data_IF_442922361341
#
_entry.id   IF_442922361341
#
_cell.length_a   1.000
_cell.length_b   1.000
_cell.length_c   1.000
_cell.angle_alpha   90.00
_cell.angle_beta   90.00
_cell.angle_gamma   90.00
#
_symmetry.space_group_name_H-M   'P 1'
#
loop_
_entity.id
_entity.type
_entity.pdbx_description
1 polymer ?
#
# COMPACT_ATOMS: atom_id res chain seq x y z
N UNK A 1 18.06 -36.65 -4.88
CA UNK A 1 18.82 -35.52 -5.36
C UNK A 1 17.67 -34.30 -6.44
N UNK A 2 16.59 -34.89 -7.25
CA UNK A 2 15.87 -33.82 -8.04
C UNK A 2 14.59 -33.67 -7.17
N UNK A 3 14.03 -34.99 -6.73
CA UNK A 3 12.63 -34.75 -5.90
C UNK A 3 13.13 -33.10 -4.21
N UNK A 4 14.00 -33.71 -3.62
CA UNK A 4 14.69 -32.75 -2.44
C UNK A 4 14.74 -31.29 -3.33
N UNK A 5 15.18 -31.27 -4.41
CA UNK A 5 15.38 -30.14 -5.24
C UNK A 5 13.93 -29.34 -5.31
N UNK A 6 13.23 -30.09 -5.66
CA UNK A 6 11.59 -29.71 -6.07
C UNK A 6 10.78 -29.42 -5.13
N UNK A 7 10.88 -30.41 -3.84
CA UNK A 7 10.34 -30.08 -2.67
C UNK A 7 10.63 -28.74 -1.96
N UNK A 8 12.26 -28.54 -1.86
CA UNK A 8 12.25 -27.14 -1.43
C UNK A 8 12.10 -25.99 -2.05
N UNK A 9 11.85 -25.90 -3.95
CA UNK A 9 11.65 -24.76 -4.38
C UNK A 9 9.42 -24.56 -4.13
N UNK A 10 9.29 -25.81 -4.13
CA UNK A 10 7.91 -25.68 -3.56
C UNK A 10 7.18 -25.58 -1.90
N UNK A 11 8.23 -25.05 -1.21
CA UNK A 11 7.93 -25.19 0.18
C UNK A 11 8.31 -23.34 -0.35
N UNK A 12 9.63 -23.01 -0.62
CA UNK A 12 9.58 -21.79 -0.98
C UNK A 12 8.62 -20.78 -1.56
N UNK A 13 7.72 -21.73 -2.24
CA UNK A 13 6.85 -20.74 -3.04
C UNK A 13 5.44 -20.76 -2.37
N UNK A 14 4.98 -21.62 -2.02
CA UNK A 14 4.18 -21.91 -0.78
C UNK A 14 4.30 -20.72 0.19
N UNK A 15 5.66 -20.67 0.94
CA UNK A 15 5.79 -19.47 1.66
C UNK A 15 5.82 -17.98 1.13
N UNK A 16 6.19 -17.85 0.12
CA UNK A 16 5.79 -16.75 -0.40
C UNK A 16 4.52 -16.48 -0.98
N UNK A 17 3.55 -17.33 -1.40
CA UNK A 17 2.10 -17.35 -1.06
C UNK A 17 1.23 -17.00 0.23
N UNK A 18 1.37 -17.51 1.20
CA UNK A 18 0.97 -17.26 2.52
C UNK A 18 1.38 -16.08 2.80
N UNK A 19 2.64 -15.35 2.73
CA UNK A 19 3.10 -14.26 3.22
C UNK A 19 2.57 -13.54 2.86
N UNK A 20 2.24 -13.08 1.27
CA UNK A 20 1.82 -12.60 0.33
C UNK A 20 0.00 -12.38 0.92
N UNK A 21 -0.65 -13.71 1.07
CA UNK A 21 -2.05 -13.72 1.67
C UNK A 21 -2.03 -12.79 2.72
N UNK A 22 -1.21 -13.35 3.98
CA UNK A 22 -1.04 -12.51 5.33
C UNK A 22 -0.76 -11.22 5.38
N UNK A 23 -0.06 -10.45 4.29
CA UNK A 23 0.08 -8.92 4.32
C UNK A 23 -1.55 -8.38 3.61
N UNK A 24 -1.90 -9.26 2.69
CA UNK A 24 -3.22 -8.46 1.89
C UNK A 24 -4.20 -8.37 3.23
N UNK A 25 -4.36 -9.39 4.20
CA UNK A 25 -5.40 -9.83 5.13
C UNK A 25 -4.93 -8.14 6.37
N UNK A 26 -3.38 -8.32 6.24
CA UNK A 26 -2.95 -6.73 7.29
C UNK A 26 -3.46 -5.40 6.76
N UNK A 27 -3.34 -5.41 5.20
CA UNK A 27 -4.18 -3.94 4.20
C UNK A 27 -5.54 -4.20 4.57
N UNK A 28 -6.20 -5.15 4.33
CA UNK A 28 -7.63 -5.60 4.29
C UNK A 28 -8.14 -5.10 6.17
N UNK A 29 -7.56 -4.97 7.40
CA UNK A 29 -7.77 -4.49 8.55
C UNK A 29 -7.25 -3.33 8.74
N UNK A 30 -6.24 -2.81 8.47
CA UNK A 30 -6.17 -1.36 8.62
C UNK A 30 -6.07 -0.55 7.63
N UNK A 31 -6.81 -0.54 6.22
CA UNK A 31 -7.08 0.24 5.57
C UNK A 31 -8.10 0.74 6.31
N UNK A 32 -9.64 -0.05 6.31
CA UNK A 32 -10.82 0.60 6.82
C UNK A 32 -10.89 1.25 7.91
N UNK A 33 -9.65 1.41 8.72
CA UNK A 33 -9.07 2.43 10.12
C UNK A 33 -9.10 3.53 9.54
N UNK A 34 -10.16 4.36 9.60
CA UNK A 34 -9.74 5.77 8.72
C UNK A 34 -10.69 6.59 9.68
N UNK A 35 -9.79 7.80 9.71
CA UNK A 35 -10.51 9.25 10.48
C UNK A 35 -11.01 10.83 9.27
N UNK A 36 -12.15 10.02 9.23
CA UNK A 36 -13.19 11.02 8.40
C UNK A 36 -13.09 12.57 8.43
N UNK A 37 -11.85 13.07 7.84
CA UNK A 37 -11.32 14.39 7.46
C UNK A 37 -11.71 14.69 6.36
N UNK A 38 -12.75 15.26 5.68
CA UNK A 38 -13.21 15.79 4.60
C UNK A 38 -13.63 14.62 3.79
N UNK A 39 -14.29 15.27 2.27
CA UNK A 39 -14.25 14.04 1.30
C UNK A 39 -13.49 12.64 1.06
N UNK A 40 -12.25 12.64 1.72
CA UNK A 40 -11.57 11.68 1.13
C UNK A 40 -10.75 11.56 2.96
N UNK A 41 -11.10 10.59 3.55
CA UNK A 41 -10.97 9.94 4.74
C UNK A 41 -9.46 9.71 4.79
N UNK A 42 -8.85 10.12 6.50
CA UNK A 42 -6.89 9.55 6.59
C UNK A 42 -7.30 8.00 6.76
N UNK A 43 -6.91 7.42 5.97
CA UNK A 43 -6.18 5.61 6.40
C UNK A 43 -4.95 5.17 6.62
N UNK A 44 -5.18 3.99 7.60
CA UNK A 44 -3.80 3.25 7.03
C UNK A 44 -3.06 2.45 6.42
N UNK A 45 -3.92 2.50 4.87
CA UNK A 45 -3.68 1.50 4.16
C UNK A 45 -2.08 2.28 3.37
N UNK A 46 -2.05 3.70 3.43
CA UNK A 46 -0.53 3.71 2.66
C UNK A 46 0.54 2.83 3.47
N UNK A 47 0.44 3.32 4.91
CA UNK A 47 0.90 2.84 5.75
C UNK A 47 0.91 0.77 5.43
N UNK A 48 0.30 0.29 5.79
CA UNK A 48 0.47 -1.20 5.52
C UNK A 48 0.67 -1.72 3.90
N UNK A 49 0.93 -0.21 3.41
CA UNK A 49 1.29 -1.04 1.67
C UNK A 49 2.44 -1.06 1.78
N UNK A 50 3.35 0.17 2.54
CA UNK A 50 4.76 0.39 2.47
C UNK A 50 5.33 -0.46 3.44
N UNK A 51 4.73 -1.44 4.19
CA UNK A 51 5.14 -2.23 5.42
C UNK A 51 5.25 -3.95 4.58
N UNK A 52 4.03 -4.06 4.22
CA UNK A 52 3.92 -5.07 2.62
C UNK A 52 5.27 -5.09 1.46
N UNK A 53 5.83 -3.83 0.98
CA UNK A 53 6.78 -3.72 0.43
C UNK A 53 8.40 -4.00 1.01
N UNK A 54 8.11 -3.71 2.43
CA UNK A 54 9.70 -3.76 3.30
C UNK A 54 9.71 -5.55 3.53
N UNK A 55 8.66 -6.38 3.70
CA UNK A 55 8.44 -7.59 3.48
C UNK A 55 8.52 -8.40 3.22
N UNK A 56 7.79 -8.30 1.73
CA UNK A 56 7.85 -8.98 0.55
C UNK A 56 8.69 -8.40 -0.54
N UNK A 57 8.89 -7.72 -0.67
CA UNK A 57 9.66 -6.49 -1.66
C UNK A 57 8.60 -6.22 -2.90
N UNK A 58 9.29 -5.53 -3.77
CA UNK A 58 8.45 -5.06 -4.72
C UNK A 58 6.99 -5.51 -5.37
N UNK A 59 7.75 -6.89 -5.91
CA UNK A 59 6.47 -7.81 -6.96
C UNK A 59 5.24 -7.97 -5.93
N UNK A 60 5.61 -8.73 -4.80
CA UNK A 60 4.37 -9.34 -3.82
C UNK A 60 4.07 -8.33 -2.98
N UNK A 61 4.39 -7.32 -2.55
CA UNK A 61 3.71 -6.04 -1.49
C UNK A 61 2.96 -5.59 -3.40
N UNK A 62 3.30 -5.39 -3.93
CA UNK A 62 2.11 -4.87 -5.06
C UNK A 62 1.15 -5.74 -5.63
N UNK A 63 1.78 -7.19 -5.63
CA UNK A 63 0.46 -8.39 -6.09
C UNK A 63 -0.50 -8.09 -4.14
N UNK A 64 -0.10 -8.29 -3.00
CA UNK A 64 -0.68 -7.97 -1.64
C UNK A 64 -1.58 -6.41 -2.07
N UNK A 65 -1.39 -5.38 -2.62
CA UNK A 65 -1.97 -3.75 -2.71
C UNK A 65 -2.95 -4.65 -4.07
N UNK A 66 -2.92 -5.26 -4.96
CA UNK A 66 -3.91 -5.14 -6.12
C UNK A 66 -5.17 -6.34 -5.55
N UNK A 67 -4.92 -7.39 -4.96
CA UNK A 67 -5.50 -7.98 -4.08
C UNK A 67 -6.52 -7.72 -3.29
N UNK A 68 -6.28 -6.66 -2.26
CA UNK A 68 -6.73 -5.68 -1.54
C UNK A 68 -7.98 -4.75 -2.41
N UNK A 69 -7.16 -4.33 -3.43
CA UNK A 69 -8.10 -3.64 -4.45
C UNK A 69 -9.33 -4.77 -4.79
N UNK A 70 -8.86 -5.93 -5.64
CA UNK A 70 -9.95 -6.48 -6.00
C UNK A 70 -10.86 -7.48 -5.08
N UNK A 71 -10.67 -7.68 -3.99
CA UNK A 71 -11.32 -7.99 -3.02
C UNK A 71 -12.41 -6.69 -2.22
N UNK A 72 -11.69 -5.36 -2.16
CA UNK A 72 -12.60 -4.12 -2.04
C UNK A 72 -13.80 -3.74 -3.20
N UNK A 73 -13.13 -4.10 -4.32
CA UNK A 73 -13.98 -4.15 -5.78
C UNK A 73 -15.26 -4.80 -5.59
N UNK A 74 -14.92 -6.24 -5.17
CA UNK A 74 -16.12 -7.66 -4.99
C UNK A 74 -17.22 -7.27 -3.92
N UNK A 75 -16.68 -6.09 -3.38
CA UNK A 75 -17.78 -5.42 -2.16
C UNK A 75 -17.55 -6.21 -0.70
N UNK A 76 -16.50 -6.33 -0.66
CA UNK A 76 -16.28 -6.67 0.88
C UNK A 76 -15.64 -5.45 1.05
N UNK A 77 -15.84 -5.28 2.67
CA UNK A 77 -16.02 -3.55 3.78
C UNK A 77 -13.73 -3.20 3.74
N UNK A 78 -13.61 -3.61 3.06
CA UNK A 78 -11.99 -3.62 3.01
C UNK A 78 -11.57 -1.97 3.06
N UNK A 79 -12.18 -1.00 2.23
CA UNK A 79 -11.98 0.25 1.53
C UNK A 79 -11.95 1.25 2.94
N UNK A 80 -11.48 1.66 3.11
CA UNK A 80 -11.12 3.04 4.03
C UNK A 80 -13.02 3.52 4.55
N UNK A 81 -13.07 3.53 5.90
CA UNK A 81 -14.40 3.44 6.89
C UNK A 81 -15.91 2.41 6.66
N UNK A 82 -15.08 1.01 6.23
CA UNK A 82 -15.54 -0.18 6.22
C UNK A 82 -16.57 -0.04 5.30
N UNK A 83 -16.12 0.21 3.95
CA UNK A 83 -16.71 0.36 2.43
C UNK A 83 -16.00 -0.77 2.02
N UNK A 84 -16.71 -0.82 0.62
CA UNK A 84 -16.16 -1.75 -0.57
C UNK A 84 -17.30 -1.44 -1.33
N UNK A 85 -16.90 -2.48 -2.71
CA UNK A 85 -17.74 -2.21 -4.23
C UNK A 85 -17.59 -1.58 -4.89
N UNK A 86 -17.58 -1.64 -6.38
CA UNK A 86 -17.52 -0.88 -7.64
C UNK A 86 -17.69 0.53 -7.36
N UNK A 87 -19.27 1.18 -6.28
CA UNK A 87 -19.28 2.28 -6.51
C UNK A 87 -18.70 3.15 -5.40
N UNK A 88 -17.67 2.52 -4.62
CA UNK A 88 -16.48 3.16 -4.44
C UNK A 88 -15.20 3.52 -4.93
N UNK A 89 -15.29 2.47 -5.56
CA UNK A 89 -14.29 3.28 -6.85
C UNK A 89 -14.49 3.86 -7.97
N UNK A 90 -15.68 4.11 -8.56
CA UNK A 90 -16.11 4.95 -9.09
C UNK A 90 -16.69 6.25 -8.39
N UNK A 91 -16.50 6.29 -6.99
CA UNK A 91 -17.00 7.25 -6.40
C UNK A 91 -15.36 8.26 -5.96
N UNK A 92 -15.45 9.21 -5.65
CA UNK A 92 -14.25 10.98 -5.33
C UNK A 92 -13.16 10.16 -5.04
N UNK A 93 -12.92 8.69 -3.92
CA UNK A 93 -11.94 8.31 -3.35
C UNK A 93 -11.27 7.49 -4.82
N UNK A 94 -11.99 6.75 -5.15
CA UNK A 94 -11.51 5.64 -6.18
C UNK A 94 -10.08 5.45 -6.97
N UNK A 95 -9.78 6.99 -7.42
CA UNK A 95 -8.55 7.52 -7.80
C UNK A 95 -7.24 7.66 -7.26
N UNK A 96 -7.66 7.45 -5.54
CA UNK A 96 -6.33 7.44 -5.05
C UNK A 96 -6.28 5.85 -4.13
N UNK A 97 -7.43 4.99 -4.21
CA UNK A 97 -7.34 3.59 -4.38
C UNK A 97 -6.92 2.74 -5.63
N UNK A 98 -7.15 3.58 -6.86
CA UNK A 98 -6.30 2.62 -7.75
C UNK A 98 -4.62 3.29 -7.93
N UNK A 99 -4.68 4.53 -7.53
CA UNK A 99 -3.39 5.42 -7.05
C UNK A 99 -2.35 4.78 -6.39
N UNK A 100 -2.60 3.82 -5.54
CA UNK A 100 -1.58 3.06 -4.74
C UNK A 100 -1.14 2.22 -5.28
N UNK A 101 -1.62 1.36 -6.62
CA UNK A 101 -0.89 0.42 -7.35
C UNK A 101 0.09 1.05 -8.10
N UNK A 102 0.07 2.32 -8.22
CA UNK A 102 1.18 2.77 -8.54
C UNK A 102 2.39 3.48 -8.08
N UNK A 103 1.88 3.75 -6.76
CA UNK A 103 2.76 3.67 -5.62
C UNK A 103 3.51 3.15 -5.37
N UNK A 104 3.20 1.95 -4.84
CA UNK A 104 3.81 0.59 -4.55
C UNK A 104 4.77 0.05 -5.40
N UNK A 105 4.10 0.03 -7.07
CA UNK A 105 5.54 -0.20 -7.87
C UNK A 105 6.76 0.83 -7.93
N UNK A 106 6.31 2.12 -8.24
CA UNK A 106 7.58 2.76 -7.84
C UNK A 106 8.21 2.88 -6.36
N UNK A 107 7.55 3.47 -5.48
CA UNK A 107 8.25 3.17 -4.17
C UNK A 107 9.12 1.75 -3.85
N UNK A 108 8.76 0.77 -4.04
CA UNK A 108 8.61 -0.62 -4.03
C UNK A 108 10.23 -1.10 -4.50
N UNK A 109 10.14 -0.61 -6.16
CA UNK A 109 11.03 -1.07 -6.98
C UNK A 109 12.17 -0.38 -6.64
N UNK A 110 12.19 1.05 -6.06
CA UNK A 110 13.08 1.97 -5.62
C UNK A 110 13.51 1.32 -4.09
N UNK A 111 12.89 0.96 -3.16
CA UNK A 111 13.39 0.96 -1.53
C UNK A 111 13.98 -0.84 -2.17
N UNK A 112 13.90 -1.74 -2.84
CA UNK A 112 14.60 -3.36 -3.15
C UNK A 112 15.97 -2.86 -3.80
N UNK A 113 16.06 -1.93 -4.69
CA UNK A 113 17.28 -1.49 -5.34
C UNK A 113 18.55 -0.44 -4.30
N UNK A 114 17.54 0.04 -3.17
CA UNK A 114 18.18 1.35 -2.76
C UNK A 114 18.10 0.60 -1.41
N UNK A 115 19.50 0.70 -0.38
CA UNK A 115 19.38 0.75 0.99
C UNK A 115 19.53 1.95 1.96
N UNK A 116 20.32 2.73 0.92
CA UNK A 116 20.25 3.97 1.81
C UNK A 116 18.57 4.10 2.34
N UNK A 117 18.58 5.13 3.48
CA UNK A 117 16.88 5.66 3.95
C UNK A 117 16.61 6.79 3.57
N UNK A 118 17.46 7.15 3.40
CA UNK A 118 17.29 8.97 2.30
C UNK A 118 16.21 8.93 1.19
N UNK A 119 16.85 7.99 0.27
CA UNK A 119 16.70 7.51 -0.97
C UNK A 119 15.18 6.63 -0.99
N UNK A 120 15.35 5.73 -0.04
CA UNK A 120 13.76 5.09 0.30
C UNK A 120 12.26 6.33 1.09
N UNK A 121 13.24 7.23 1.83
CA UNK A 121 12.34 8.05 2.19
C UNK A 121 11.92 9.12 0.99
N UNK A 122 12.79 9.35 -0.10
CA UNK A 122 12.25 10.26 -1.59
C UNK A 122 11.46 9.65 -2.00
N UNK A 123 11.98 7.79 -2.23
CA UNK A 123 11.31 7.10 -3.03
C UNK A 123 9.45 6.65 -2.55
N UNK A 124 9.51 6.72 -1.23
CA UNK A 124 8.64 6.58 -0.77
C UNK A 124 7.06 7.89 -0.60
N UNK A 125 7.66 9.09 -0.61
CA UNK A 125 7.45 10.11 -0.84
C UNK A 125 6.72 11.06 -2.16
N UNK A 126 7.86 9.98 -3.09
CA UNK A 126 7.52 10.17 -4.79
C UNK A 126 6.34 9.39 -5.50
N UNK A 127 6.24 8.29 -4.99
CA UNK A 127 4.90 7.25 -4.44
C UNK A 127 3.99 7.57 -4.31
N UNK A 128 3.72 8.41 -3.18
CA UNK A 128 2.70 9.05 -2.33
C UNK A 128 1.95 9.93 -3.29
N UNK A 129 3.41 11.19 -3.80
CA UNK A 129 2.82 12.46 -4.77
C UNK A 129 2.09 11.47 -6.02
N UNK A 130 2.44 10.88 -6.61
CA UNK A 130 1.93 9.59 -7.46
C UNK A 130 0.48 9.53 -7.17
N UNK A 131 0.35 8.93 -6.26
CA UNK A 131 -0.82 8.41 -6.05
C UNK A 131 -1.63 9.91 -5.55
N UNK A 132 -1.16 10.99 -4.94
CA UNK A 132 -2.15 11.98 -5.04
C UNK A 132 -2.22 12.55 -6.43
N UNK A 133 -1.74 12.54 -7.45
CA UNK A 133 -1.97 13.01 -8.89
C UNK A 133 -2.70 11.78 -9.42
N UNK A 134 -3.04 10.87 -9.49
CA UNK A 134 -4.19 10.10 -9.91
C UNK A 134 -5.29 10.08 -9.12
N UNK A 135 -4.82 10.40 -7.66
CA UNK A 135 -6.46 10.65 -6.69
C UNK A 135 -6.96 12.21 -7.05
N UNK A 136 -6.44 13.22 -7.55
CA UNK A 136 -6.63 14.27 -7.47
C UNK A 136 -7.08 14.61 -8.88
N UNK A 137 -6.98 14.21 -10.06
CA UNK A 137 -7.09 14.18 -11.62
C UNK A 137 -8.70 13.17 -11.46
N UNK A 138 -8.56 12.34 -10.80
CA UNK A 138 -10.15 11.18 -10.63
C UNK A 138 -11.04 12.08 -9.66
N UNK A 139 -10.61 12.90 -8.41
CA UNK A 139 -11.29 13.64 -7.89
C UNK A 139 -11.76 15.02 -8.76
N UNK A 140 -11.31 15.44 -9.84
CA UNK A 140 -11.92 16.40 -10.13
C UNK A 140 -12.37 16.04 -11.61
N UNK A 141 -12.36 14.93 -11.74
CA UNK A 141 -13.35 14.40 -12.80
C UNK A 141 -14.96 13.98 -12.54
N UNK A 142 -14.94 13.34 -11.38
CA UNK A 142 -15.92 13.01 -10.39
C UNK A 142 -17.10 14.16 -9.76
N UNK A 143 -16.46 14.80 -9.38
CA UNK A 143 -16.91 16.09 -8.31
C UNK A 143 -17.03 17.75 -9.44
N UNK A 144 -16.49 17.44 -10.61
CA UNK A 144 -16.84 18.37 -11.22
C UNK A 144 -15.96 19.38 -10.83
N UNK A 145 -14.65 19.63 -10.17
CA UNK A 145 -14.33 20.60 -9.24
C UNK A 145 -13.13 20.89 -9.75
N UNK A 146 -12.02 21.96 -9.43
CA UNK A 146 -11.04 22.90 -9.58
C UNK A 146 -10.18 21.76 -9.24
N UNK A 147 -8.64 21.98 -9.51
CA UNK A 147 -7.56 21.13 -9.30
C UNK A 147 -7.29 21.89 -7.55
N UNK A 148 -7.60 23.14 -7.64
CA UNK A 148 -6.95 24.23 -6.50
C UNK A 148 -7.70 23.74 -5.34
N UNK A 149 -9.28 23.32 -5.45
CA UNK A 149 -10.35 22.89 -4.86
C UNK A 149 -9.70 21.59 -4.34
N UNK A 150 -9.82 20.59 -5.42
CA UNK A 150 -9.28 19.20 -4.91
C UNK A 150 -7.96 19.17 -3.83
N UNK A 151 -6.48 19.94 -4.39
CA UNK A 151 -5.64 19.97 -3.83
C UNK A 151 -5.78 20.22 -1.76
N UNK A 152 -6.92 21.54 -1.92
CA UNK A 152 -6.71 22.09 -0.78
C UNK A 152 -7.91 20.80 0.63
N UNK A 153 -8.88 20.41 -0.42
CA UNK A 153 -9.94 19.58 0.24
C UNK A 153 -9.24 17.95 0.52
N UNK A 154 -8.21 17.45 -0.60
CA UNK A 154 -7.92 16.33 -0.48
C UNK A 154 -6.53 15.95 -0.64
N UNK A 155 -5.39 16.59 -0.54
CA UNK A 155 -4.07 17.06 -0.85
C UNK A 155 -3.57 17.33 0.72
N UNK A 156 -3.67 18.98 0.64
CA UNK A 156 -2.84 19.60 1.99
C UNK A 156 -3.04 18.99 3.06
N UNK A 157 -4.25 18.73 3.28
CA UNK A 157 -4.70 17.74 4.93
C UNK A 157 -4.45 16.51 5.31
N UNK A 158 -3.61 15.91 4.11
CA UNK A 158 -3.30 14.59 4.57
C UNK A 158 -1.29 14.47 4.55
N UNK A 159 -0.86 15.01 4.00
CA UNK A 159 0.81 15.61 4.06
C UNK A 159 1.02 15.54 5.18
N UNK A 160 0.56 16.20 6.35
CA UNK A 160 1.06 15.56 7.71
C UNK A 160 0.80 14.45 8.38
N UNK A 161 -0.17 13.88 7.82
CA UNK A 161 -0.57 12.43 8.18
C UNK A 161 0.65 11.46 8.23
N UNK A 162 0.75 11.60 6.34
CA UNK A 162 1.58 10.99 5.14
C UNK A 162 2.53 10.94 5.32
N UNK A 163 2.93 12.19 5.93
CA UNK A 163 4.87 11.91 6.29
C UNK A 163 4.99 11.34 7.35
N UNK A 164 3.99 11.38 8.07
CA UNK A 164 4.49 10.34 10.24
C UNK A 164 4.93 8.74 9.69
N UNK A 165 3.18 8.29 8.51
CA UNK A 165 3.09 6.98 8.07
C UNK A 165 4.51 6.67 7.63
N UNK A 166 4.69 7.45 6.17
CA UNK A 166 6.35 7.28 5.85
C UNK A 166 7.40 6.73 6.79
N UNK A 167 7.56 7.93 7.90
CA UNK A 167 8.39 7.76 8.63
C UNK A 167 8.03 6.23 9.93
N UNK A 168 6.85 6.04 9.89
CA UNK A 168 6.91 4.71 10.82
C UNK A 168 7.38 3.48 10.22
N UNK A 169 6.73 3.57 8.83
CA UNK A 169 7.57 2.56 7.68
C UNK A 169 8.81 2.31 7.49
N UNK A 170 9.22 3.67 7.42
CA UNK A 170 10.82 3.77 7.03
C UNK A 170 11.86 3.27 8.36
N UNK A 171 11.36 3.56 9.71
CA UNK A 171 12.31 3.03 10.77
C UNK A 171 11.15 1.43 10.97
N UNK A 172 9.98 1.00 10.93
CA UNK A 172 9.94 -0.06 11.66
C UNK A 172 9.51 -0.97 10.55
N UNK A 173 9.47 -0.86 9.35
CA UNK A 173 9.55 -1.60 8.19
C UNK A 173 10.52 -2.83 8.52
N UNK A 174 11.93 -2.08 8.51
CA UNK A 174 13.10 -3.26 8.70
C UNK A 174 13.41 -3.54 10.10
N UNK A 175 12.68 -2.93 10.59
CA UNK A 175 13.05 -3.46 11.99
C UNK A 175 12.33 -5.12 12.03
N UNK A 176 11.07 -4.92 11.79
CA UNK A 176 10.35 -5.66 11.59
C UNK A 176 10.44 -7.03 10.32
N UNK A 177 10.85 -6.77 9.19
CA UNK A 177 11.35 -7.26 8.57
C UNK A 177 12.72 -8.38 8.96
N UNK A 178 13.68 -7.86 10.11
CA UNK A 178 14.65 -8.46 10.38
C UNK A 178 14.26 -9.57 11.60
N UNK A 179 13.39 -9.12 12.58
CA UNK A 179 12.63 -9.96 13.36
C UNK A 179 12.28 -10.75 12.63
N UNK A 180 11.43 -11.02 11.81
CA UNK A 180 10.66 -12.31 11.25
C UNK A 180 11.22 -12.74 10.41
N UNK A 181 12.92 -12.46 9.95
CA UNK A 181 13.63 -12.93 9.49
C UNK A 181 14.65 -13.85 10.63
N UNK A 182 15.03 -13.53 11.72
CA UNK A 182 15.24 -13.90 12.99
C UNK A 182 14.62 -15.30 13.33
N UNK A 183 13.30 -15.16 13.16
CA UNK A 183 11.84 -15.91 13.62
C UNK A 183 11.53 -17.16 12.39
N UNK A 184 12.71 -17.29 11.52
CA UNK A 184 12.64 -18.21 10.28
C UNK A 184 11.28 -18.02 9.55
N UNK A 185 10.54 -17.09 9.80
CA UNK A 185 9.37 -16.87 9.15
C UNK A 185 9.40 -15.85 7.53
N UNK A 186 10.54 -15.56 7.21
CA UNK A 186 11.16 -14.87 6.19
C UNK A 186 12.42 -15.34 5.90
N UNK A 187 12.74 -15.57 4.31
CA UNK A 187 14.14 -16.03 3.70
C UNK A 187 15.30 -14.77 4.43
N UNK A 188 16.44 -15.08 4.60
CA UNK A 188 17.41 -14.19 4.43
C UNK A 188 17.84 -13.45 3.14
#
# INVERSE_FOLDING_TARGET
MKESVIEEKTGKRLQKMTMTALMTAVICILAPLSIPIGPVPISFTALSIYLSLYLLGWKLGTVSCLIYILLGAVGLPVFSGFSGGIGKLLGPTGGYIIGFLPMAVLAGAVMERYHNRFIQFSAMTAGMALCYVFGTIWFCIVMKTTVAAALSACVFPFIPGDMIKIMIALTGGPILKKRLQQAGILEK
#
